data_IF_916702639641
#
_entry.id   IF_916702639641
#
_cell.length_a   1.000
_cell.length_b   1.000
_cell.length_c   1.000
_cell.angle_alpha   90.00
_cell.angle_beta   90.00
_cell.angle_gamma   90.00
#
_symmetry.space_group_name_H-M   'P 1'
#
loop_
_entity.id
_entity.type
_entity.pdbx_description
1 polymer ?
#
# COMPACT_ATOMS: atom_id res chain seq x y z
N UNK A 1 -13.63 -12.06 15.55
CA UNK A 1 -12.63 -12.42 14.49
C UNK A 1 -11.20 -12.34 15.38
N UNK A 2 -10.19 -13.48 14.73
CA UNK A 2 -8.77 -13.56 15.16
C UNK A 2 -7.88 -12.63 14.52
N UNK A 3 -7.39 -11.84 15.63
CA UNK A 3 -6.01 -11.41 15.50
C UNK A 3 -4.85 -11.68 15.25
N UNK A 4 -4.42 -11.27 13.38
CA UNK A 4 -3.06 -12.01 13.10
C UNK A 4 -1.96 -10.94 13.48
N UNK A 5 -0.87 -12.47 13.91
CA UNK A 5 0.80 -12.26 14.31
C UNK A 5 1.54 -11.03 13.63
N UNK A 6 1.43 -11.13 12.23
CA UNK A 6 1.82 -10.59 11.58
C UNK A 6 1.34 -9.89 10.27
N UNK A 7 1.82 -8.71 9.45
CA UNK A 7 1.63 -8.17 8.16
C UNK A 7 1.16 -9.62 7.21
N UNK A 8 2.18 -10.34 6.95
CA UNK A 8 2.09 -11.42 5.98
C UNK A 8 0.85 -12.16 6.20
N UNK A 9 0.59 -12.95 7.47
CA UNK A 9 -0.74 -13.39 8.03
C UNK A 9 -2.75 -12.75 7.45
N UNK A 10 -2.22 -11.45 8.45
CA UNK A 10 -3.36 -10.74 7.53
C UNK A 10 -3.85 -10.87 6.35
N UNK A 11 -2.53 -10.54 5.62
CA UNK A 11 -3.00 -10.06 3.68
C UNK A 11 -3.12 -11.47 3.65
N UNK A 12 -2.77 -12.76 3.89
CA UNK A 12 -3.25 -14.31 3.63
C UNK A 12 -4.71 -14.33 4.09
N UNK A 13 -4.77 -14.17 5.31
CA UNK A 13 -6.39 -14.21 6.00
C UNK A 13 -7.49 -13.48 5.22
N UNK A 14 -7.32 -13.02 5.10
CA UNK A 14 -7.87 -11.17 4.02
C UNK A 14 -8.33 -11.81 2.50
N UNK A 15 -6.83 -12.58 1.76
CA UNK A 15 -7.32 -13.06 0.52
C UNK A 15 -7.86 -14.16 0.42
N UNK A 16 -7.43 -15.25 0.98
CA UNK A 16 -8.45 -16.50 1.37
C UNK A 16 -9.65 -16.63 1.97
N UNK A 17 -10.38 -15.52 2.95
CA UNK A 17 -11.61 -15.58 3.05
C UNK A 17 -12.28 -14.58 2.37
N UNK A 18 -11.61 -13.76 1.38
CA UNK A 18 -12.32 -12.66 0.42
C UNK A 18 -12.77 -11.73 1.88
N UNK A 19 -12.33 -11.66 2.59
CA UNK A 19 -12.82 -10.30 3.54
C UNK A 19 -12.06 -9.43 4.04
N UNK A 20 -12.25 -9.18 5.49
CA UNK A 20 -10.88 -8.24 5.84
C UNK A 20 -10.28 -9.20 6.92
N UNK A 21 -8.84 -8.81 6.89
CA UNK A 21 -8.22 -9.03 8.65
C UNK A 21 -7.54 -8.10 9.26
N UNK A 22 -7.40 -8.38 10.14
CA UNK A 22 -6.40 -7.14 11.71
C UNK A 22 -5.05 -8.17 11.90
N UNK A 23 -3.94 -7.28 11.97
CA UNK A 23 -3.21 -7.36 12.23
C UNK A 23 -2.95 -6.56 13.46
N UNK A 24 -2.20 -6.65 14.89
CA UNK A 24 -1.20 -5.96 15.96
C UNK A 24 -0.38 -6.09 16.28
N UNK A 25 0.36 -5.18 15.68
CA UNK A 25 2.04 -5.62 15.33
C UNK A 25 3.00 -4.37 16.51
N UNK A 26 3.97 -5.36 17.06
CA UNK A 26 4.55 -4.81 18.07
C UNK A 26 6.25 -5.23 17.38
N UNK A 27 7.30 -4.43 17.75
CA UNK A 27 8.85 -4.05 17.31
C UNK A 27 9.26 -4.29 16.46
N UNK A 28 9.34 -5.99 16.87
CA UNK A 28 10.90 -6.85 16.07
C UNK A 28 10.27 -7.15 14.64
N UNK A 29 10.34 -6.47 14.30
CA UNK A 29 10.26 -6.94 12.65
C UNK A 29 10.93 -5.92 12.01
N UNK A 30 12.10 -6.85 11.33
CA UNK A 30 13.22 -6.15 10.50
C UNK A 30 11.98 -5.21 9.47
N UNK A 31 12.99 -3.97 8.84
CA UNK A 31 12.38 -3.20 8.32
C UNK A 31 12.01 -4.18 7.03
N UNK A 32 11.09 -4.44 6.59
CA UNK A 32 10.12 -4.67 5.70
C UNK A 32 10.99 -4.09 4.09
N UNK A 33 11.11 -4.81 2.95
CA UNK A 33 11.69 -4.25 2.00
C UNK A 33 10.69 -3.71 1.40
N UNK A 34 10.09 -2.85 0.69
CA UNK A 34 9.21 -2.31 -0.23
C UNK A 34 8.05 -3.53 -0.81
N UNK A 35 6.91 -3.97 -0.47
CA UNK A 35 6.04 -4.63 -0.78
C UNK A 35 4.77 -4.28 -1.63
N UNK A 36 4.34 -5.15 -1.71
CA UNK A 36 2.96 -5.30 -2.81
C UNK A 36 1.90 -5.99 -2.40
N UNK A 37 0.67 -6.03 -2.28
CA UNK A 37 -0.10 -6.71 -2.52
C UNK A 37 -1.45 -6.71 -2.65
N UNK A 38 -2.17 -7.93 -2.99
CA UNK A 38 -3.41 -7.22 -3.87
C UNK A 38 -5.01 -7.05 -2.77
N UNK A 39 -4.59 -6.67 -1.92
CA UNK A 39 -5.72 -5.83 -0.61
C UNK A 39 -5.23 -4.70 -0.64
N UNK A 40 -6.34 -4.11 -0.29
CA UNK A 40 -6.13 -2.64 0.41
C UNK A 40 -5.68 -2.72 1.78
N UNK A 41 -4.47 -1.79 2.28
CA UNK A 41 -4.33 -1.54 3.59
C UNK A 41 -4.92 -0.38 4.07
N UNK A 42 -5.15 -0.46 5.82
CA UNK A 42 -5.14 0.90 6.51
C UNK A 42 -4.13 0.35 7.65
N UNK A 43 -2.97 1.05 7.59
CA UNK A 43 -1.97 1.44 8.20
C UNK A 43 -2.29 2.55 9.45
N UNK A 44 -1.97 2.06 10.84
CA UNK A 44 -2.60 2.89 12.05
C UNK A 44 -1.30 2.91 13.01
N UNK A 45 -0.37 4.27 13.01
CA UNK A 45 0.61 3.94 14.15
C UNK A 45 0.06 4.20 15.55
N UNK A 46 -0.01 3.28 16.63
CA UNK A 46 0.27 3.39 18.09
C UNK A 46 0.94 4.24 18.48
N UNK A 47 2.17 3.77 18.53
CA UNK A 47 3.57 4.53 19.11
C UNK A 47 4.76 3.92 17.40
N UNK A 48 5.90 5.17 17.95
CA UNK A 48 6.87 5.36 16.73
C UNK A 48 6.64 5.73 15.33
N UNK A 49 7.61 5.85 14.53
CA UNK A 49 7.20 6.24 13.07
C UNK A 49 8.51 6.92 12.98
N UNK A 50 8.85 7.75 11.77
CA UNK A 50 9.49 8.53 10.99
C UNK A 50 8.86 9.06 9.59
N UNK A 51 9.04 8.00 8.64
CA UNK A 51 8.94 8.25 7.59
C UNK A 51 8.33 6.80 6.70
N UNK A 52 7.35 7.07 6.04
CA UNK A 52 6.71 5.99 5.15
C UNK A 52 6.62 6.48 3.75
N UNK A 53 7.03 5.70 3.16
CA UNK A 53 7.31 5.54 1.51
C UNK A 53 5.84 4.81 1.27
N UNK A 54 4.84 5.07 0.21
CA UNK A 54 3.92 5.09 -0.32
C UNK A 54 3.99 5.16 -2.20
N UNK A 55 4.20 4.52 -2.78
CA UNK A 55 4.52 4.57 -4.27
C UNK A 55 5.59 5.78 -4.53
N UNK A 56 5.54 6.88 -4.80
CA UNK A 56 6.13 7.73 -4.67
C UNK A 56 6.26 8.82 -3.92
N UNK A 57 5.81 8.80 -2.69
CA UNK A 57 5.34 9.39 -1.61
C UNK A 57 6.45 9.44 -0.79
N UNK A 58 6.83 10.55 -0.09
CA UNK A 58 6.88 10.20 1.64
C UNK A 58 6.41 11.07 2.50
N UNK A 59 6.11 10.22 3.14
CA UNK A 59 5.33 11.06 4.22
C UNK A 59 6.21 11.01 5.49
N UNK A 60 6.28 12.31 6.49
CA UNK A 60 6.69 11.83 7.50
C UNK A 60 5.32 11.69 8.77
N UNK A 61 5.18 10.64 9.72
CA UNK A 61 4.62 10.62 10.59
C UNK A 61 4.95 10.08 11.84
N UNK A 62 3.66 10.13 12.56
CA UNK A 62 3.79 9.79 14.34
C UNK A 62 2.64 9.37 14.83
N UNK A 63 2.68 9.03 16.36
CA UNK A 63 1.46 8.23 16.79
C UNK A 63 0.10 9.37 16.65
N UNK A 64 -0.90 8.14 15.93
CA UNK A 64 -2.15 8.80 15.50
C UNK A 64 -2.55 9.10 13.98
N UNK A 65 -1.34 8.82 13.31
CA UNK A 65 -1.10 8.91 12.27
C UNK A 65 -1.95 7.03 11.67
N UNK A 66 -2.62 7.99 10.37
CA UNK A 66 -3.31 6.36 9.63
C UNK A 66 -3.16 6.80 8.02
N UNK A 67 -2.63 5.65 7.79
CA UNK A 67 -2.54 5.66 6.12
C UNK A 67 -3.42 4.72 5.29
N UNK A 68 -4.12 5.07 4.20
CA UNK A 68 -4.90 4.26 3.03
C UNK A 68 -3.78 3.90 2.07
N UNK A 69 -3.70 2.77 1.77
CA UNK A 69 -2.95 2.06 1.15
C UNK A 69 -3.45 1.16 -0.25
N UNK A 70 -3.86 1.71 -1.14
CA UNK A 70 -4.51 0.80 -2.63
C UNK A 70 -3.89 -0.21 -2.71
N UNK A 71 -4.46 -1.36 -3.44
CA UNK A 71 -3.72 -2.54 -3.95
C UNK A 71 -2.58 -2.13 -4.85
N UNK A 72 -1.87 -3.06 -4.83
CA UNK A 72 -0.84 -2.98 -5.96
C UNK A 72 -0.03 -1.38 -5.54
N UNK A 73 0.07 -0.30 -4.48
CA UNK A 73 0.44 0.69 -4.34
C UNK A 73 2.14 -0.34 -3.43
N UNK A 74 2.90 0.20 -4.06
CA UNK A 74 4.14 -0.50 -3.32
C UNK A 74 4.55 0.37 -2.10
N UNK A 75 5.11 0.28 -0.98
CA UNK A 75 4.80 0.80 0.33
C UNK A 75 5.86 0.38 1.41
N UNK A 76 6.65 0.95 2.55
CA UNK A 76 7.03 0.46 3.39
C UNK A 76 7.72 1.76 4.02
N UNK A 77 7.24 1.46 5.39
CA UNK A 77 8.38 1.88 6.83
C UNK A 77 9.81 2.44 6.09
N UNK A 78 10.66 3.20 5.94
CA UNK A 78 11.54 3.46 5.18
C UNK A 78 12.53 4.15 6.84
N UNK A 79 11.91 4.95 7.66
CA UNK A 79 12.62 4.82 8.97
C UNK A 79 11.83 4.84 10.15
N UNK A 80 12.29 4.39 11.42
CA UNK A 80 11.71 4.17 12.50
C UNK A 80 12.29 4.86 13.61
N UNK A 81 12.04 5.64 14.28
CA UNK A 81 12.71 6.29 14.95
C UNK A 81 13.06 6.13 16.38
N UNK A 82 11.98 5.03 16.86
CA UNK A 82 11.54 4.35 18.38
C UNK A 82 12.13 3.13 18.01
N UNK A 83 12.60 2.63 19.69
CA UNK A 83 12.89 1.64 20.18
C UNK A 83 11.83 0.34 20.11
N UNK A 84 10.45 0.91 20.29
CA UNK A 84 9.09 -0.05 20.16
C UNK A 84 8.20 1.10 19.58
N UNK A 85 7.85 0.19 17.88
CA UNK A 85 7.02 0.60 16.62
C UNK A 85 5.35 -0.27 16.88
N UNK A 86 4.73 0.12 17.89
CA UNK A 86 3.09 -0.41 17.84
C UNK A 86 2.01 0.41 16.81
N UNK A 87 1.49 -0.69 16.26
CA UNK A 87 0.81 -0.73 14.91
C UNK A 87 -0.02 -1.61 14.26
N UNK A 88 -0.81 -1.16 13.68
CA UNK A 88 -2.52 -1.69 13.90
C UNK A 88 -2.26 -1.68 12.22
N UNK A 89 -2.70 -2.67 11.54
CA UNK A 89 -2.60 -3.11 9.92
C UNK A 89 -3.80 -4.34 9.92
N UNK A 90 -5.13 -3.22 8.78
CA UNK A 90 -6.20 -3.81 8.34
C UNK A 90 -6.34 -3.90 6.84
N UNK A 91 -6.32 -5.38 6.39
CA UNK A 91 -5.53 -5.71 5.21
C UNK A 91 -7.62 -5.93 4.85
N UNK A 92 -8.13 -5.43 3.85
CA UNK A 92 -8.73 -5.68 3.31
C UNK A 92 -9.20 -6.02 1.70
N UNK A 93 -10.23 -7.64 1.46
CA UNK A 93 -10.53 -7.38 0.10
C UNK A 93 -11.32 -6.79 -0.57
N UNK A 94 -10.75 -6.40 -1.52
CA UNK A 94 -11.12 -4.96 -2.18
C UNK A 94 -12.77 -5.51 -2.81
N UNK A 95 -13.26 -6.60 -3.64
CA UNK A 95 -14.60 -6.84 -3.72
C UNK A 95 -15.42 -7.09 -2.50
N UNK A 96 -14.57 -7.24 -1.26
CA UNK A 96 -15.83 -6.89 0.02
C UNK A 96 -15.85 -5.97 0.44
N UNK A 97 -15.07 -4.48 0.17
CA UNK A 97 -15.52 -3.26 0.11
C UNK A 97 -16.47 -2.80 -0.44
N UNK A 98 -16.27 -3.26 -2.05
CA UNK A 98 -17.40 -2.77 -2.62
C UNK A 98 -18.65 -3.34 -3.01
N UNK A 99 -19.22 -4.75 -1.88
CA UNK A 99 -20.49 -5.16 -1.56
C UNK A 99 -20.83 -4.07 -0.06
N UNK A 100 -19.59 -3.66 0.06
CA UNK A 100 -19.92 -2.94 1.80
C UNK A 100 -20.80 -1.31 1.13
N UNK A 101 -20.33 -0.82 -0.22
CA UNK A 101 -21.04 0.62 -1.13
C UNK A 101 -22.55 0.29 -1.13
N UNK A 102 -22.82 2.07 -0.90
CA UNK A 102 -24.30 1.71 -1.38
C UNK A 102 -24.52 3.02 -2.55
N UNK A 103 -25.22 2.59 -3.02
CA UNK A 103 -25.92 3.45 -4.52
C UNK A 103 -25.55 5.07 -3.79
N UNK A 104 -25.23 5.43 -2.81
CA UNK A 104 -25.38 6.73 -2.69
C UNK A 104 -23.90 7.18 -1.77
N UNK A 105 -23.11 5.65 -1.07
CA UNK A 105 -21.79 5.87 -0.29
C UNK A 105 -20.86 4.83 -0.97
N UNK A 106 -19.64 5.69 -1.21
CA UNK A 106 -18.74 5.03 -1.61
C UNK A 106 -17.47 4.45 -0.55
N UNK A 107 -17.34 3.64 -0.27
CA UNK A 107 -16.14 3.62 1.31
C UNK A 107 -15.11 2.75 0.44
N UNK A 108 -14.76 2.92 -1.00
CA UNK A 108 -13.59 3.09 -1.15
C UNK A 108 -12.84 3.96 -1.90
N UNK A 109 -13.70 5.91 -1.54
CA UNK A 109 -13.11 7.01 -1.89
C UNK A 109 -11.53 7.41 -0.86
N UNK A 110 -11.52 6.57 0.38
CA UNK A 110 -10.14 6.51 0.65
C UNK A 110 -8.98 6.22 0.26
N UNK A 111 -8.96 4.65 -0.79
CA UNK A 111 -8.47 5.06 -1.23
C UNK A 111 -7.97 4.80 -2.72
N UNK A 112 -8.87 5.54 -3.05
CA UNK A 112 -8.80 5.78 -4.64
C UNK A 112 -8.52 7.24 -4.73
N UNK A 113 -9.07 8.11 -4.19
CA UNK A 113 -8.88 9.39 -4.16
C UNK A 113 -7.48 10.14 -3.44
N UNK A 114 -6.53 11.10 -5.05
CA UNK A 114 -5.53 11.29 -4.76
C UNK A 114 -5.35 12.25 -5.04
N UNK A 115 -4.89 13.50 -4.71
CA UNK A 115 -4.15 14.50 -5.45
C UNK A 115 -2.69 15.36 -5.62
N UNK A 116 -2.61 16.42 -5.53
CA UNK A 116 -1.16 16.80 -5.92
C UNK A 116 -0.72 17.06 -4.05
N UNK A 117 -1.57 17.32 -3.16
CA UNK A 117 -1.37 17.87 -2.09
C UNK A 117 -2.24 16.65 -0.85
N UNK A 118 -3.56 15.88 -1.59
CA UNK A 118 -3.66 15.06 -0.28
C UNK A 118 -3.92 13.87 -1.06
N UNK A 119 -3.70 12.49 0.10
CA UNK A 119 -3.26 10.95 -0.54
C UNK A 119 -3.68 10.60 0.23
N UNK A 120 -2.57 9.51 0.73
CA UNK A 120 -2.51 8.45 1.65
C UNK A 120 -2.74 8.79 3.05
N UNK A 121 -2.24 9.77 3.54
CA UNK A 121 -2.49 9.92 5.25
C UNK A 121 -3.93 10.88 5.52
N UNK A 122 -4.02 10.53 6.85
CA UNK A 122 -4.87 11.02 7.63
C UNK A 122 -4.14 11.62 9.29
N UNK A 123 -4.33 12.27 10.13
CA UNK A 123 -4.22 12.28 11.45
C UNK A 123 -5.53 12.08 12.13
N UNK A 124 -5.06 11.45 13.11
CA UNK A 124 -6.32 11.12 14.05
C UNK A 124 -6.33 12.58 14.74
N UNK A 125 -7.20 13.10 15.63
CA UNK A 125 -7.12 13.33 16.91
C UNK A 125 -7.45 12.36 18.45
N UNK A 126 -7.05 12.70 19.11
CA UNK A 126 -7.06 12.05 20.69
C UNK A 126 -8.24 10.98 21.05
N UNK A 127 -9.91 12.31 20.65
CA UNK A 127 -10.67 11.08 20.55
C UNK A 127 -11.41 10.40 19.08
N UNK A 128 -10.86 10.82 18.12
CA UNK A 128 -10.62 10.02 16.89
C UNK A 128 -9.99 8.82 16.72
N UNK A 129 -8.61 9.15 17.99
CA UNK A 129 -8.14 7.25 18.21
C UNK A 129 -8.65 6.23 18.85
N UNK A 130 -9.18 6.98 20.06
CA UNK A 130 -10.60 6.65 21.18
C UNK A 130 -11.36 5.46 20.29
N UNK A 131 -11.81 6.29 19.54
CA UNK A 131 -13.05 5.73 18.82
C UNK A 131 -12.44 4.65 17.44
N UNK A 132 -11.23 4.92 16.87
CA UNK A 132 -10.57 3.92 16.57
C UNK A 132 -10.25 2.42 16.66
N UNK A 133 -9.39 3.00 17.99
CA UNK A 133 -9.19 1.79 18.72
C UNK A 133 -10.38 1.21 19.30
N UNK A 134 -11.49 1.65 19.26
CA UNK A 134 -12.64 0.94 20.31
C UNK A 134 -13.33 0.10 19.31
N UNK A 135 -13.64 0.28 17.69
CA UNK A 135 -13.79 -0.47 16.80
C UNK A 135 -12.73 -1.83 16.66
N UNK A 136 -11.55 -1.56 16.89
CA UNK A 136 -10.69 -2.72 16.60
C UNK A 136 -10.52 -3.60 17.91
N UNK A 137 -11.16 -3.08 19.55
CA UNK A 137 -11.36 -4.01 19.97
C UNK A 137 -12.72 -4.89 19.89
N UNK A 138 -13.65 -3.98 19.41
CA UNK A 138 -15.06 -5.06 19.52
C UNK A 138 -14.63 -6.13 18.01
N UNK A 139 -13.83 -5.71 16.87
CA UNK A 139 -13.32 -6.66 15.74
C UNK A 139 -12.43 -7.57 15.85
N UNK A 140 -12.02 -7.59 17.21
CA UNK A 140 -11.30 -8.69 18.38
C UNK A 140 -11.85 -9.64 18.90
N UNK A 141 -13.35 -9.81 18.87
CA UNK A 141 -13.69 -10.28 19.58
C UNK A 141 -14.58 -11.73 19.43
N UNK A 142 -14.62 -12.75 20.49
CA UNK A 142 -15.49 -14.07 20.73
C UNK A 142 -15.82 -15.12 19.10
N UNK A 143 -15.31 -15.94 19.41
CA UNK A 143 -15.97 -17.15 18.24
C UNK A 143 -18.01 -17.30 18.70
N UNK A 144 -18.81 -16.51 18.91
CA UNK A 144 -19.60 -16.55 19.70
C UNK A 144 -20.82 -16.63 17.94
N UNK A 145 -22.41 -16.99 18.42
CA UNK A 145 -22.90 -16.79 17.30
C UNK A 145 -23.58 -15.51 16.92
N UNK A 146 -23.83 -15.18 15.49
CA UNK A 146 -23.46 -13.66 14.75
C UNK A 146 -22.32 -13.48 15.24
N UNK A 147 -21.32 -13.33 15.22
CA UNK A 147 -20.07 -12.80 15.58
C UNK A 147 -19.80 -12.30 14.09
N UNK A 148 -20.03 -12.92 13.24
CA UNK A 148 -19.71 -12.52 11.65
C UNK A 148 -20.42 -11.01 11.73
N UNK A 149 -22.11 -11.36 11.69
CA UNK A 149 -22.84 -10.13 11.49
C UNK A 149 -22.53 -8.84 12.36
N UNK A 150 -21.67 -9.25 13.81
CA UNK A 150 -21.65 -8.25 14.09
C UNK A 150 -19.97 -7.73 13.78
N UNK A 151 -19.04 -8.20 13.49
CA UNK A 151 -18.03 -8.05 12.84
C UNK A 151 -18.39 -6.99 11.36
N UNK A 152 -18.99 -8.02 10.63
CA UNK A 152 -19.47 -6.82 9.18
C UNK A 152 -20.29 -5.57 9.92
N UNK A 153 -20.73 -4.95 10.73
CA UNK A 153 -21.53 -4.21 11.47
C UNK A 153 -20.58 -3.41 11.38
N UNK A 154 -19.62 -3.39 12.38
CA UNK A 154 -18.61 -3.05 13.10
C UNK A 154 -17.88 -2.39 12.16
N UNK A 155 -17.42 -2.97 11.23
CA UNK A 155 -16.50 -2.94 9.77
C UNK A 155 -17.06 -1.20 9.18
N UNK A 156 -18.31 -1.61 8.74
CA UNK A 156 -18.92 -0.96 7.71
C UNK A 156 -19.04 0.41 9.10
N UNK A 157 -19.45 0.41 10.44
CA UNK A 157 -19.06 1.87 10.94
C UNK A 157 -17.82 2.75 10.91
N UNK A 158 -16.52 1.39 10.80
CA UNK A 158 -15.52 2.10 11.27
C UNK A 158 -14.77 2.65 10.16
N UNK A 159 -14.82 1.74 8.79
CA UNK A 159 -14.81 2.48 6.92
C UNK A 159 -16.10 3.73 6.97
N UNK A 160 -16.56 4.09 7.49
CA UNK A 160 -17.94 4.98 7.16
C UNK A 160 -16.87 5.70 8.22
N UNK A 161 -16.57 5.99 9.41
CA UNK A 161 -16.17 6.90 10.15
C UNK A 161 -14.68 7.21 9.75
N UNK A 162 -13.90 6.57 9.31
CA UNK A 162 -12.67 6.40 8.24
C UNK A 162 -12.49 7.57 7.26
N UNK A 163 -13.52 7.59 6.20
CA UNK A 163 -13.99 8.17 5.19
C UNK A 163 -14.42 9.33 5.30
N UNK A 164 -15.06 9.68 6.28
CA UNK A 164 -16.05 11.34 7.13
C UNK A 164 -14.56 12.07 7.70
N UNK A 165 -13.02 11.48 8.23
CA UNK A 165 -12.33 12.21 8.68
C UNK A 165 -11.55 12.37 7.03
N UNK A 166 -11.01 11.12 6.25
CA UNK A 166 -10.68 11.52 5.02
C UNK A 166 -11.38 12.51 4.35
N UNK A 167 -12.69 12.52 4.18
CA UNK A 167 -13.26 13.71 3.10
C UNK A 167 -13.11 15.31 4.09
N UNK A 168 -12.91 15.13 5.61
CA UNK A 168 -13.08 16.37 5.85
C UNK A 168 -11.66 16.78 5.79
N UNK A 169 -10.73 16.20 6.13
CA UNK A 169 -8.93 16.47 6.11
C UNK A 169 -8.74 16.96 4.39
N UNK A 170 -9.28 16.39 3.09
CA UNK A 170 -9.05 16.43 2.27
C UNK A 170 -9.82 17.46 1.58
N UNK A 171 -10.70 18.62 2.52
CA UNK A 171 -11.25 19.58 2.11
C UNK A 171 -10.52 21.05 2.68
N UNK A 172 -10.17 20.50 3.62
CA UNK A 172 -8.99 21.53 4.51
C UNK A 172 -7.72 21.45 3.89
N UNK A 173 -7.07 20.35 3.42
CA UNK A 173 -5.65 20.11 3.09
C UNK A 173 -5.33 20.87 1.91
N UNK A 174 -6.49 21.70 0.67
CA UNK A 174 -6.68 22.79 -0.52
C UNK A 174 -5.91 24.12 -0.23
N UNK A 175 -5.46 24.70 1.16
CA UNK A 175 -4.81 25.86 1.69
C UNK A 175 -3.50 25.45 2.12
N UNK A 176 -3.01 24.67 2.23
CA UNK A 176 -1.44 24.33 2.94
C UNK A 176 -0.45 23.21 1.93
N UNK A 177 0.26 24.00 1.02
CA UNK A 177 1.23 23.11 0.36
C UNK A 177 2.64 23.19 1.18
N UNK A 178 2.97 22.09 1.58
CA UNK A 178 4.45 21.87 2.36
C UNK A 178 5.62 21.70 1.34
N UNK A 179 6.04 22.28 1.56
CA UNK A 179 7.37 22.04 0.03
C UNK A 179 8.36 21.19 0.70
N UNK A 180 8.26 19.76 -0.17
CA UNK A 180 9.04 18.59 0.40
C UNK A 180 10.58 19.64 0.06
N UNK A 181 11.37 18.60 1.25
CA UNK A 181 12.66 19.21 1.85
C UNK A 181 13.31 18.41 0.36
N UNK A 182 14.41 19.27 -0.15
CA UNK A 182 14.97 19.25 -1.56
C UNK A 182 15.73 18.21 -1.56
N UNK A 183 16.14 17.05 -0.31
CA UNK A 183 16.34 15.56 -0.53
C UNK A 183 15.37 14.66 -1.16
N UNK A 184 14.45 14.89 -0.47
CA UNK A 184 13.01 14.10 -1.08
C UNK A 184 12.71 14.06 -2.42
N UNK A 185 12.46 15.63 -2.98
CA UNK A 185 12.58 16.53 -3.89
C UNK A 185 12.79 15.47 -5.06
N UNK A 186 14.53 15.42 -5.21
CA UNK A 186 15.23 14.98 -6.10
C UNK A 186 14.96 12.92 -6.29
N UNK A 187 14.87 12.27 -4.71
CA UNK A 187 14.03 11.16 -4.94
C UNK A 187 12.52 11.07 -5.47
N UNK A 188 11.92 11.82 -5.39
CA UNK A 188 10.49 11.86 -5.64
C UNK A 188 10.33 11.86 -7.44
N UNK A 189 11.64 12.66 -7.80
CA UNK A 189 11.51 12.56 -9.47
C UNK A 189 11.63 11.60 -10.10
N UNK A 190 13.11 10.88 -9.04
CA UNK A 190 13.69 9.44 -10.10
C UNK A 190 12.29 8.56 -10.16
N UNK A 191 11.73 8.37 -8.62
CA UNK A 191 10.69 7.89 -8.45
C UNK A 191 9.35 7.71 -9.76
N UNK A 192 8.86 9.35 -9.57
CA UNK A 192 7.89 9.68 -10.94
C UNK A 192 8.25 9.14 -12.22
N UNK A 193 9.41 9.58 -12.45
CA UNK A 193 10.20 9.32 -13.82
C UNK A 193 10.05 7.55 -13.95
N UNK A 194 10.29 6.66 -12.98
CA UNK A 194 10.54 5.44 -13.30
C UNK A 194 8.81 4.99 -13.63
N UNK A 195 8.27 5.52 -12.43
CA UNK A 195 6.47 5.05 -12.63
C UNK A 195 5.88 5.47 -14.45
N UNK A 196 6.48 6.76 -14.86
CA UNK A 196 5.51 7.02 -15.81
C UNK A 196 6.08 6.21 -17.13
N UNK A 197 7.60 5.80 -17.03
CA UNK A 197 8.70 5.54 -18.11
C UNK A 197 8.55 3.85 -17.43
N UNK A 198 7.63 3.14 -16.81
CA UNK A 198 7.88 1.62 -16.60
C UNK A 198 7.62 0.94 -17.33
N UNK A 199 6.96 0.91 -18.96
CA UNK A 199 7.34 0.40 -19.59
C UNK A 199 8.78 0.77 -21.02
N UNK A 200 9.14 1.43 -20.70
CA UNK A 200 10.86 1.84 -21.35
C UNK A 200 11.69 1.13 -20.88
N UNK A 201 12.83 1.09 -21.44
CA UNK A 201 13.99 0.47 -21.32
C UNK A 201 14.79 1.37 -20.17
N UNK A 202 14.56 1.00 -18.44
CA UNK A 202 14.72 1.47 -17.23
C UNK A 202 16.35 0.95 -17.32
N UNK A 203 17.57 1.38 -17.74
CA UNK A 203 18.51 0.68 -16.78
C UNK A 203 19.37 1.85 -15.78
N UNK A 204 19.99 1.48 -15.13
CA UNK A 204 20.41 2.41 -13.88
C UNK A 204 21.33 3.45 -14.53
N UNK A 205 22.42 3.12 -16.10
CA UNK A 205 23.21 4.04 -16.81
C UNK A 205 22.33 4.87 -17.66
N UNK A 206 21.48 4.93 -18.15
CA UNK A 206 20.15 5.93 -18.81
C UNK A 206 19.20 6.36 -17.42
N UNK A 207 18.91 6.28 -16.37
CA UNK A 207 18.39 6.83 -15.36
C UNK A 207 19.59 8.05 -14.57
N UNK A 208 20.55 7.13 -14.64
CA UNK A 208 22.18 8.10 -14.30
C UNK A 208 22.18 9.28 -14.97
N UNK A 209 22.43 8.95 -16.23
CA UNK A 209 22.51 9.99 -17.28
C UNK A 209 21.43 11.27 -16.93
N UNK A 210 20.32 10.66 -17.26
CA UNK A 210 19.05 11.53 -16.94
C UNK A 210 19.03 12.37 -15.63
N UNK A 211 19.16 12.24 -14.80
CA UNK A 211 19.41 12.99 -13.67
C UNK A 211 20.90 13.35 -13.10
N UNK A 212 21.59 13.47 -14.06
CA UNK A 212 23.38 13.98 -14.31
C UNK A 212 23.83 13.46 -12.60
N UNK A 213 23.23 12.41 -12.68
CA UNK A 213 24.05 11.46 -11.57
C UNK A 213 25.37 10.07 -11.91
N UNK A 214 26.04 9.60 -10.59
CA UNK A 214 26.73 9.02 -11.33
C UNK A 214 25.92 7.19 -11.09
N UNK A 215 26.21 6.71 -11.59
CA UNK A 215 25.34 4.80 -11.48
C UNK A 215 25.49 4.68 -9.73
N UNK A 216 26.87 4.74 -9.31
CA UNK A 216 26.86 4.90 -7.56
C UNK A 216 26.08 5.40 -6.96
N UNK A 217 26.23 6.67 -7.21
CA UNK A 217 25.25 7.56 -6.55
C UNK A 217 24.36 7.45 -6.41
N UNK A 218 23.41 7.48 -7.31
CA UNK A 218 21.96 7.34 -7.75
C UNK A 218 21.83 5.81 -6.64
N UNK A 219 22.27 4.71 -7.44
CA UNK A 219 21.80 3.47 -6.50
C UNK A 219 22.05 3.70 -4.96
N UNK A 220 23.31 4.76 -4.37
CA UNK A 220 23.10 4.59 -2.59
C UNK A 220 21.64 5.38 -2.59
N UNK A 221 21.50 6.43 -3.14
CA UNK A 221 20.51 7.63 -2.70
C UNK A 221 19.26 6.80 -2.86
N UNK A 222 19.34 6.23 -3.53
CA UNK A 222 17.94 5.03 -3.95
C UNK A 222 17.36 4.62 -2.82
N UNK A 223 18.51 3.88 -2.89
CA UNK A 223 18.46 2.56 -1.40
C UNK A 223 18.35 3.10 -0.19
N UNK A 224 19.37 3.81 0.07
CA UNK A 224 19.25 4.92 1.51
C UNK A 224 17.78 5.23 1.44
N UNK A 225 16.74 6.02 0.46
CA UNK A 225 15.90 6.42 0.77
C UNK A 225 14.35 5.51 0.26
N UNK A 226 14.61 4.31 -0.37
CA UNK A 226 13.46 3.35 -0.30
C UNK A 226 13.73 2.29 0.16
N UNK A 227 14.92 1.80 0.71
CA UNK A 227 14.96 0.75 1.41
C UNK A 227 15.52 -0.41 0.24
N UNK A 228 15.61 -0.24 -1.26
CA UNK A 228 15.73 -1.13 -1.82
C UNK A 228 16.41 -0.90 -3.25
N UNK A 229 16.64 -1.60 -4.00
CA UNK A 229 17.53 -1.33 -5.55
C UNK A 229 16.47 -0.74 -6.41
N UNK A 230 16.69 -0.21 -7.53
CA UNK A 230 16.04 0.26 -8.59
C UNK A 230 15.60 -1.30 -9.15
N UNK A 231 16.48 -1.73 -9.63
CA UNK A 231 16.13 -2.93 -10.20
C UNK A 231 14.82 -3.33 -9.57
N UNK A 232 15.20 -3.75 -8.01
CA UNK A 232 14.02 -4.53 -7.83
C UNK A 232 12.61 -3.44 -7.25
N UNK A 233 12.71 -2.19 -7.34
CA UNK A 233 11.45 -1.20 -7.18
C UNK A 233 11.20 -1.56 -9.09
N UNK A 234 11.74 -1.28 -9.99
CA UNK A 234 10.98 -1.48 -11.36
C UNK A 234 10.36 -2.80 -11.29
N UNK A 235 10.87 -4.07 -11.20
CA UNK A 235 10.31 -5.28 -10.95
C UNK A 235 8.76 -5.48 -10.61
N UNK A 236 9.11 -4.62 -9.20
CA UNK A 236 7.86 -4.91 -8.58
C UNK A 236 6.76 -4.01 -9.00
N UNK A 237 7.12 -2.92 -9.69
CA UNK A 237 6.05 -2.27 -10.24
C UNK A 237 5.38 -3.02 -11.31
N UNK A 238 5.98 -3.32 -12.41
CA UNK A 238 6.05 -3.49 -13.49
C UNK A 238 5.12 -5.51 -13.27
N UNK A 239 5.14 -5.76 -11.65
CA UNK A 239 4.49 -7.05 -11.40
C UNK A 239 2.89 -6.75 -10.89
N UNK A 240 3.03 -5.36 -10.68
CA UNK A 240 1.78 -4.94 -9.89
C UNK A 240 1.13 -4.08 -11.19
N UNK A 241 1.43 -4.10 -12.15
CA UNK A 241 0.72 -3.93 -12.96
C UNK A 241 0.04 -4.47 -14.33
N UNK A 242 0.92 -6.07 -13.71
CA UNK A 242 0.84 -7.35 -14.93
C UNK A 242 -0.17 -7.69 -14.17
N UNK A 243 -0.48 -7.47 -12.82
CA UNK A 243 -1.73 -8.00 -12.12
C UNK A 243 -2.78 -7.41 -12.27
N UNK A 244 -2.42 -5.92 -12.60
CA UNK A 244 -3.78 -5.28 -12.65
C UNK A 244 -4.26 -5.58 -14.52
N UNK A 245 -3.58 -5.51 -15.10
CA UNK A 245 -3.62 -5.85 -16.72
C UNK A 245 -4.65 -7.47 -16.63
N UNK A 246 -3.71 -8.55 -15.81
CA UNK A 246 -4.34 -9.82 -16.18
C UNK A 246 -5.43 -10.05 -15.42
N UNK A 247 -6.45 -9.44 -14.30
CA UNK A 247 -7.67 -9.22 -13.67
C UNK A 247 -8.74 -8.24 -14.56
N UNK A 248 -8.17 -7.45 -15.48
CA UNK A 248 -8.79 -6.73 -16.36
C UNK A 248 -8.98 -7.70 -17.79
N UNK A 249 -8.41 -9.00 -17.77
CA UNK A 249 -8.75 -9.79 -18.48
C UNK A 249 -8.03 -9.83 -20.00
N UNK A 250 -6.89 -8.89 -19.40
CA UNK A 250 -5.40 -9.05 -20.71
C UNK A 250 -4.62 -10.42 -21.00
N UNK A 251 -4.63 -10.60 -22.31
CA UNK A 251 -3.74 -11.79 -22.35
C UNK A 251 -2.55 -11.87 -21.83
N UNK A 252 -1.93 -12.79 -21.10
CA UNK A 252 -0.62 -13.44 -20.67
C UNK A 252 0.62 -12.15 -21.77
N UNK A 253 0.61 -12.59 -23.19
CA UNK A 253 1.32 -12.09 -24.02
C UNK A 253 1.32 -10.80 -23.99
N UNK A 254 -0.07 -10.03 -23.79
CA UNK A 254 -0.31 -8.39 -24.03
C UNK A 254 -0.27 -8.28 -22.63
N UNK A 255 -0.28 -8.88 -21.39
CA UNK A 255 0.46 -7.85 -20.24
C UNK A 255 1.85 -8.22 -20.09
N UNK A 256 3.09 -8.95 -20.89
CA UNK A 256 4.36 -8.96 -20.88
C UNK A 256 4.64 -7.53 -21.62
N UNK A 257 4.09 -7.86 -22.80
CA UNK A 257 4.52 -6.05 -23.30
C UNK A 257 4.33 -5.04 -22.92
N UNK A 258 3.09 -5.09 -22.32
CA UNK A 258 2.55 -3.58 -21.58
C UNK A 258 2.94 -3.45 -20.41
N UNK A 259 3.88 -4.25 -19.96
CA UNK A 259 4.51 -4.09 -18.40
C UNK A 259 5.97 -3.82 -18.64
N UNK A 260 6.55 -3.37 -20.21
CA UNK A 260 7.88 -3.50 -19.82
C UNK A 260 8.69 -4.27 -19.80
N UNK A 261 8.44 -5.58 -19.94
CA UNK A 261 9.20 -6.64 -19.86
C UNK A 261 10.32 -6.90 -21.13
N UNK A 262 11.00 -6.83 -22.01
CA UNK A 262 11.09 -7.56 -23.30
C UNK A 262 11.29 -8.47 -23.34
N UNK A 263 11.54 -9.87 -22.27
CA UNK A 263 11.71 -10.89 -22.49
C UNK A 263 10.65 -11.93 -21.97
N UNK A 264 9.73 -12.79 -22.56
CA UNK A 264 8.35 -13.58 -22.22
C UNK A 264 8.62 -13.99 -21.24
N UNK A 265 9.72 -15.10 -21.31
CA UNK A 265 10.70 -16.14 -20.40
C UNK A 265 11.11 -15.62 -18.86
N UNK A 266 11.27 -14.27 -19.08
CA UNK A 266 12.11 -13.59 -17.78
C UNK A 266 10.80 -13.10 -17.63
N UNK A 267 9.75 -12.82 -17.80
CA UNK A 267 8.46 -12.26 -17.50
C UNK A 267 7.76 -13.77 -16.78
N UNK A 268 7.37 -14.81 -17.23
CA UNK A 268 7.12 -15.73 -17.08
C UNK A 268 7.50 -15.81 -15.20
N UNK A 269 8.90 -15.92 -15.39
CA UNK A 269 9.79 -16.62 -14.44
C UNK A 269 10.06 -15.16 -13.26
N UNK A 270 9.62 -13.97 -13.61
CA UNK A 270 9.55 -13.10 -12.50
C UNK A 270 7.90 -12.96 -11.79
N UNK A 271 6.94 -13.05 -12.61
CA UNK A 271 5.95 -13.37 -12.03
C UNK A 271 5.97 -14.29 -11.10
N UNK A 272 6.19 -15.54 -11.54
CA UNK A 272 5.77 -16.80 -10.48
C UNK A 272 6.58 -16.85 -9.48
N UNK A 273 7.57 -15.95 -9.48
CA UNK A 273 8.35 -15.92 -8.30
C UNK A 273 8.04 -14.96 -7.28
N UNK A 274 7.39 -13.81 -7.79
CA UNK A 274 7.16 -12.71 -6.90
C UNK A 274 5.59 -13.23 -6.68
N UNK A 275 4.61 -13.38 -7.37
CA UNK A 275 3.51 -14.12 -6.85
C UNK A 275 3.08 -15.35 -6.36
N UNK A 276 3.94 -16.38 -6.89
CA UNK A 276 3.90 -17.73 -6.21
C UNK A 276 3.18 -18.04 -7.23
N UNK A 277 2.04 -17.76 -8.38
CA UNK A 277 1.50 -18.60 -9.10
C UNK A 277 2.14 -17.88 -10.53
N UNK A 278 1.59 -18.88 -11.74
CA UNK A 278 1.29 -18.58 -13.04
C UNK A 278 0.75 -17.34 -13.40
N UNK A 279 1.17 -16.13 -14.30
CA UNK A 279 0.23 -15.04 -14.58
C UNK A 279 -0.91 -15.92 -15.17
N UNK A 280 -0.96 -17.28 -15.81
CA UNK A 280 -2.41 -18.12 -16.84
C UNK A 280 -2.95 -17.80 -15.71
N UNK A 281 -2.35 -19.26 -14.25
CA UNK A 281 -3.19 -19.06 -13.02
C UNK A 281 -3.84 -17.86 -12.70
N UNK A 282 -2.92 -16.83 -12.25
CA UNK A 282 -3.51 -15.55 -11.65
C UNK A 282 -4.82 -14.89 -12.27
N UNK A 283 -4.93 -15.10 -13.52
CA UNK A 283 -5.93 -14.31 -14.25
C UNK A 283 -6.74 -15.43 -14.29
N UNK A 284 -6.92 -16.44 -14.37
CA UNK A 284 -8.24 -17.53 -13.82
C UNK A 284 -8.95 -17.55 -12.61
N UNK A 285 -7.77 -17.09 -11.39
CA UNK A 285 -8.43 -17.15 -10.15
C UNK A 285 -9.33 -15.54 -9.85
N UNK A 286 -9.03 -14.60 -10.94
CA UNK A 286 -9.62 -13.36 -10.74
C UNK A 286 -10.93 -13.22 -11.64
N UNK A 287 -11.21 -14.38 -12.51
CA UNK A 287 -12.58 -14.04 -13.34
C UNK A 287 -13.55 -15.37 -12.63
#
# INVERSE_FOLDING_TARGET
MKICNSCKSAIQSCLENQTFAIAHLYNDEKPMAIHIHDCYEIYYSISGGKQFLIDNRFYDFTSGDLFFINQYEGHYPSQIDSVTHERIIISIYPDYLKKCCSDTTDLNQCFSYRNDTFGHKITLSADEQKRFLYYIHKLSGSEEFGQDILDHAVFLELMTFLNRIFIRQSQESVSLSPEPAAYHAQINDILSYINVNLTEELTIKNLAEHFFLSSSHLCKIFKDATGTTINRYITAKRISHAKELLTEGCSVMETCESCGFHDYSNYLKTFTKTVGISPKKYSQYEN
#
